data_IF_070370237551
#
_entry.id   IF_070370237551
#
_cell.length_a   1.000
_cell.length_b   1.000
_cell.length_c   1.000
_cell.angle_alpha   90.00
_cell.angle_beta   90.00
_cell.angle_gamma   90.00
#
_symmetry.space_group_name_H-M   'P 1'
#
loop_
_entity.id
_entity.type
_entity.pdbx_description
1 polymer ?
#
# COMPACT_ATOMS: atom_id res chain seq x y z
N UNK A 1 7.11 -10.81 9.89
CA UNK A 1 5.96 -11.48 8.32
C UNK A 1 6.35 -9.87 7.52
N UNK A 2 6.54 -9.72 6.39
CA UNK A 2 6.57 -8.25 5.41
C UNK A 2 5.81 -8.79 4.41
N UNK A 3 4.80 -8.07 4.06
CA UNK A 3 4.26 -8.25 2.08
C UNK A 3 4.68 -6.41 1.71
N UNK A 4 5.60 -6.57 0.81
CA UNK A 4 5.61 -5.31 0.33
C UNK A 4 5.32 -5.20 -1.01
N UNK A 5 4.32 -3.91 -1.21
CA UNK A 5 4.51 -3.86 -2.94
C UNK A 5 3.46 -4.78 -3.66
N UNK A 6 2.59 -6.12 -3.07
CA UNK A 6 1.85 -6.64 -3.42
C UNK A 6 0.85 -7.41 -3.18
N UNK A 7 0.03 -6.74 -2.26
CA UNK A 7 -1.26 -6.60 -1.87
C UNK A 7 -2.62 -5.91 -3.28
N UNK A 8 -1.64 -4.69 -3.51
CA UNK A 8 -2.70 -4.12 -4.08
C UNK A 8 -2.82 -4.20 -5.43
N UNK A 9 -1.95 -5.56 -6.13
CA UNK A 9 -2.20 -6.18 -7.23
C UNK A 9 -3.53 -7.31 -6.88
N UNK A 10 -3.81 -7.34 -5.89
CA UNK A 10 -5.31 -8.32 -5.97
C UNK A 10 -6.25 -7.23 -5.50
N UNK A 11 -7.69 -7.63 -5.89
CA UNK A 11 -8.87 -7.09 -5.89
C UNK A 11 -9.30 -7.67 -4.54
N UNK A 12 -9.10 -8.85 -4.07
CA UNK A 12 -9.44 -9.55 -3.09
C UNK A 12 -8.56 -9.45 -2.01
N UNK A 13 -8.92 -9.07 -0.83
CA UNK A 13 -7.91 -9.38 0.20
C UNK A 13 -8.18 -10.16 1.35
N UNK A 14 -9.48 -11.06 1.37
CA UNK A 14 -9.63 -11.86 2.33
C UNK A 14 -9.01 -13.11 2.67
N UNK A 15 -8.65 -13.80 1.46
CA UNK A 15 -7.57 -15.00 1.35
C UNK A 15 -6.31 -14.71 2.08
N UNK A 16 -5.51 -13.89 1.08
CA UNK A 16 -4.63 -13.53 1.62
C UNK A 16 -3.83 -13.09 3.47
N UNK A 17 -4.84 -12.46 3.60
CA UNK A 17 -4.75 -11.47 5.10
C UNK A 17 -5.02 -12.72 5.38
N UNK A 18 -6.33 -13.72 5.66
CA UNK A 18 -6.67 -14.99 6.85
C UNK A 18 -5.45 -15.81 6.13
N UNK A 19 -4.35 -15.74 5.59
CA UNK A 19 -3.21 -16.51 5.30
C UNK A 19 -2.48 -15.94 6.45
N UNK A 20 -2.09 -14.80 6.33
CA UNK A 20 -1.10 -13.81 7.34
C UNK A 20 -1.68 -14.12 8.20
N UNK A 21 -2.89 -14.00 9.12
CA UNK A 21 -2.97 -14.44 10.26
C UNK A 21 -2.96 -15.68 10.88
N UNK A 22 -3.03 -16.84 10.04
CA UNK A 22 -2.78 -18.31 9.95
C UNK A 22 -0.89 -18.96 10.87
N UNK A 23 -0.30 -18.10 9.98
CA UNK A 23 0.86 -18.26 10.16
C UNK A 23 1.39 -17.03 11.26
N UNK A 24 0.79 -16.10 11.63
CA UNK A 24 1.31 -15.25 12.83
C UNK A 24 1.43 -15.71 14.06
N UNK A 25 1.70 -16.16 15.27
CA UNK A 25 1.44 -16.27 16.26
C UNK A 25 0.95 -15.46 17.13
N UNK A 26 -0.39 -15.16 18.29
CA UNK A 26 -1.07 -14.29 18.66
C UNK A 26 0.50 -13.04 19.36
N UNK A 27 0.04 -12.06 18.87
CA UNK A 27 1.15 -10.81 19.55
C UNK A 27 1.80 -10.83 18.41
N UNK A 28 2.08 -11.39 17.64
CA UNK A 28 2.76 -11.38 16.38
C UNK A 28 2.50 -10.22 15.29
N UNK A 29 3.62 -9.72 14.34
CA UNK A 29 3.73 -8.48 13.84
C UNK A 29 3.34 -8.77 11.99
N UNK A 30 2.33 -8.58 11.61
CA UNK A 30 3.16 -7.97 9.56
C UNK A 30 3.70 -6.93 9.37
N UNK A 31 4.40 -6.30 8.58
CA UNK A 31 4.68 -5.16 8.20
C UNK A 31 3.82 -5.27 6.59
N UNK A 32 3.23 -4.36 6.21
CA UNK A 32 2.49 -4.32 4.79
C UNK A 32 2.74 -2.82 4.31
N UNK A 33 3.63 -2.51 3.28
CA UNK A 33 3.32 -1.38 2.76
C UNK A 33 2.88 -1.65 0.88
N UNK A 34 2.07 -0.29 0.87
CA UNK A 34 1.00 -0.45 -0.42
C UNK A 34 1.60 0.89 -1.34
N UNK A 35 1.04 1.04 -2.48
CA UNK A 35 0.93 2.59 -2.81
C UNK A 35 0.13 3.44 -2.14
N UNK A 36 0.37 4.27 -1.93
CA UNK A 36 -0.88 5.31 -1.10
C UNK A 36 -1.75 5.88 -1.98
N UNK A 37 -3.19 5.61 -1.41
CA UNK A 37 -4.49 5.94 -2.01
C UNK A 37 -4.28 7.47 -2.10
N UNK A 38 -3.67 8.07 -1.58
CA UNK A 38 -3.59 9.86 -2.58
C UNK A 38 -2.25 9.97 -2.88
N UNK A 39 -1.30 9.32 -3.26
CA UNK A 39 -0.08 9.49 -3.49
C UNK A 39 -0.04 10.36 -4.95
N UNK A 40 1.10 10.21 -5.28
CA UNK A 40 1.62 11.08 -6.35
C UNK A 40 0.96 10.21 -8.25
N UNK A 41 1.19 11.00 -9.09
CA UNK A 41 0.48 11.33 -9.85
C UNK A 41 -0.77 9.53 -10.11
N UNK A 42 -1.56 9.24 -9.81
CA UNK A 42 -2.27 7.99 -10.27
C UNK A 42 -3.00 9.07 -12.02
N UNK A 43 -2.87 8.55 -13.09
CA UNK A 43 -3.32 9.12 -14.10
C UNK A 43 -4.94 9.76 -14.62
N UNK A 44 -5.44 9.04 -13.50
CA UNK A 44 -7.17 8.81 -13.61
C UNK A 44 -7.59 8.36 -12.33
N UNK A 45 -7.80 9.90 -11.25
CA UNK A 45 -8.07 10.01 -10.32
C UNK A 45 -9.66 10.72 -10.13
N UNK A 46 -10.15 10.69 -11.60
CA UNK A 46 -11.49 11.04 -11.75
C UNK A 46 -12.05 9.76 -11.35
N UNK A 47 -12.66 9.68 -10.28
CA UNK A 47 -13.51 8.40 -9.58
C UNK A 47 -13.68 8.96 -8.61
N UNK A 48 -14.87 7.96 -7.31
CA UNK A 48 -15.32 8.01 -6.21
C UNK A 48 -14.20 7.51 -5.65
N UNK A 49 -13.83 8.31 -4.73
CA UNK A 49 -12.70 8.14 -3.85
C UNK A 49 -12.88 6.70 -2.82
N UNK A 50 -14.57 6.65 -2.65
CA UNK A 50 -14.39 5.68 -1.52
C UNK A 50 -15.03 4.38 -2.61
N UNK A 51 -15.36 4.40 -3.12
CA UNK A 51 -14.71 2.98 -4.36
C UNK A 51 -13.74 2.27 -4.85
N UNK A 52 -13.67 0.79 -4.34
CA UNK A 52 -11.91 0.75 -5.13
C UNK A 52 -12.51 0.54 -6.54
N UNK A 53 -11.06 0.85 -6.80
CA UNK A 53 -10.51 1.21 -8.39
C UNK A 53 -9.47 0.52 -8.86
N UNK A 54 -9.70 -0.26 -10.08
CA UNK A 54 -8.94 -0.49 -10.83
C UNK A 54 -8.28 0.37 -11.58
N UNK A 55 -6.42 0.56 -11.50
CA UNK A 55 -5.62 1.76 -11.97
C UNK A 55 -4.65 1.13 -12.40
N UNK A 56 -4.27 1.95 -13.60
CA UNK A 56 -3.66 1.57 -14.41
C UNK A 56 -2.26 2.25 -14.75
N UNK A 57 -0.88 2.30 -14.62
CA UNK A 57 0.41 3.09 -14.33
C UNK A 57 1.11 2.74 -15.14
N UNK A 58 1.64 3.28 -16.40
CA UNK A 58 2.88 2.72 -17.28
C UNK A 58 4.14 3.58 -17.20
N UNK A 59 4.92 2.66 -16.83
CA UNK A 59 6.49 2.84 -16.99
C UNK A 59 7.26 2.75 -17.96
N UNK A 60 8.36 3.51 -18.21
CA UNK A 60 9.28 3.34 -19.16
C UNK A 60 10.83 2.83 -18.34
N UNK A 61 11.41 1.84 -18.10
CA UNK A 61 12.21 1.00 -17.27
C UNK A 61 13.35 0.44 -18.54
N UNK A 62 14.36 0.62 -18.95
CA UNK A 62 15.59 0.55 -19.90
C UNK A 62 14.75 -0.01 -21.13
N UNK A 63 14.26 1.65 -21.78
CA UNK A 63 13.69 1.40 -23.09
C UNK A 63 12.64 0.04 -23.49
N UNK A 64 11.72 -0.48 -22.28
CA UNK A 64 10.93 -1.04 -22.38
C UNK A 64 9.75 -0.73 -21.68
N UNK A 65 8.45 -0.49 -22.12
CA UNK A 65 7.39 0.29 -21.68
C UNK A 65 6.75 -1.15 -21.48
N UNK A 66 5.85 -0.64 -19.74
CA UNK A 66 5.76 -1.62 -18.70
C UNK A 66 4.14 -1.37 -18.24
N UNK A 67 3.19 -1.55 -18.29
CA UNK A 67 1.58 -1.35 -17.56
C UNK A 67 1.60 -2.16 -16.64
N UNK A 68 1.34 -1.91 -15.21
CA UNK A 68 1.07 -2.07 -14.58
C UNK A 68 -0.64 -1.87 -13.87
N UNK A 69 -1.13 -2.99 -13.76
CA UNK A 69 -2.61 -2.62 -12.96
C UNK A 69 -2.54 -2.93 -11.43
N UNK A 70 -3.43 -2.07 -10.87
CA UNK A 70 -3.66 -2.47 -9.31
C UNK A 70 -4.23 -1.92 -9.02
N UNK A 71 -4.86 -2.38 -7.80
CA UNK A 71 -6.44 -2.09 -7.35
C UNK A 71 -6.41 -0.81 -6.25
N UNK A 72 -6.53 0.31 -5.99
CA UNK A 72 -6.67 1.28 -5.22
C UNK A 72 -8.03 1.48 -4.48
N UNK A 73 -7.85 1.61 -3.50
CA UNK A 73 -8.62 1.22 -1.77
C UNK A 73 -9.05 2.22 -0.77
N UNK A 74 -10.06 2.70 -1.18
CA UNK A 74 -10.12 3.78 0.42
C UNK A 74 -9.15 3.09 1.78
N UNK A 75 -9.03 4.62 2.48
CA UNK A 75 -8.09 3.89 3.24
C UNK A 75 -9.22 3.69 4.45
N UNK A 76 -10.27 3.55 4.61
CA UNK A 76 -11.34 3.24 5.39
C UNK A 76 -11.51 1.34 4.80
N UNK A 77 -11.60 1.02 3.84
CA UNK A 77 -11.33 -0.40 3.31
C UNK A 77 -9.96 -1.36 3.53
N UNK A 78 -9.00 -0.82 3.36
CA UNK A 78 -7.89 -1.26 4.15
C UNK A 78 -8.09 -1.35 5.47
N UNK A 79 -8.36 -0.31 6.10
CA UNK A 79 -8.65 -0.36 7.52
C UNK A 79 -9.33 -1.85 8.36
N UNK A 80 -10.37 -1.74 7.80
CA UNK A 80 -11.98 -2.77 8.13
C UNK A 80 -11.15 -4.28 7.02
N UNK A 81 -10.72 -4.70 6.11
CA UNK A 81 -9.67 -5.73 5.19
C UNK A 81 -8.72 -6.17 6.47
N UNK A 82 -8.06 -5.16 7.16
CA UNK A 82 -7.50 -5.49 8.36
C UNK A 82 -7.70 -6.27 9.59
N UNK A 83 -8.42 -5.47 10.02
CA UNK A 83 -9.51 -6.06 11.39
C UNK A 83 -10.20 -7.10 11.19
N UNK A 84 -10.99 -6.97 10.11
CA UNK A 84 -11.73 -8.09 9.40
C UNK A 84 -10.68 -9.48 9.58
N UNK A 85 -10.10 -9.54 9.82
CA UNK A 85 -8.67 -10.36 9.82
C UNK A 85 -7.46 -10.86 10.49
N UNK A 86 -8.32 -9.84 11.78
CA UNK A 86 -7.46 -9.88 13.40
C UNK A 86 -5.75 -9.23 13.39
N UNK A 87 -5.87 -8.47 12.23
CA UNK A 87 -4.71 -7.19 12.19
C UNK A 87 -4.85 -6.14 12.51
N UNK A 88 -4.44 -5.62 13.71
CA UNK A 88 -5.00 -4.18 13.98
C UNK A 88 -3.65 -3.56 14.17
N UNK A 89 -4.25 -2.07 13.38
CA UNK A 89 -2.95 -1.27 12.99
C UNK A 89 -2.65 -0.93 14.30
N UNK A 90 -1.32 -0.82 14.18
CA UNK A 90 -0.38 -0.48 15.71
C UNK A 90 0.66 0.76 15.36
N UNK A 91 1.02 1.02 13.75
CA UNK A 91 1.46 1.74 13.65
C UNK A 91 1.40 2.24 11.66
N UNK A 92 1.32 3.21 11.40
CA UNK A 92 1.21 3.98 9.73
C UNK A 92 2.36 4.71 9.92
N UNK A 93 3.38 4.70 8.58
CA UNK A 93 4.43 5.29 8.10
C UNK A 93 4.30 5.79 6.79
N UNK A 94 4.48 7.13 6.51
CA UNK A 94 4.39 7.69 5.16
C UNK A 94 5.69 7.93 5.10
N UNK A 95 7.14 7.14 3.94
CA UNK A 95 7.69 7.86 3.88
C UNK A 95 8.41 8.74 3.19
N UNK A 96 9.53 9.34 3.57
CA UNK A 96 9.25 10.99 2.78
C UNK A 96 10.71 10.23 1.96
N UNK A 97 11.43 10.87 0.65
CA UNK A 97 12.58 10.93 -0.12
C UNK A 97 13.23 12.05 1.08
N UNK A 98 14.97 11.01 1.11
CA UNK A 98 16.09 11.65 2.17
C UNK A 98 16.22 13.24 1.82
N UNK A 99 16.88 13.99 2.33
CA UNK A 99 17.66 15.07 1.83
C UNK A 99 18.53 15.32 0.31
N UNK A 100 19.49 13.55 0.85
CA UNK A 100 20.14 13.50 0.19
C UNK A 100 20.14 12.65 -0.85
N UNK A 101 18.97 12.08 -1.06
CA UNK A 101 18.20 11.95 -2.32
C UNK A 101 17.45 12.65 -3.28
N UNK A 102 16.93 13.85 -2.25
CA UNK A 102 16.39 15.10 -2.86
C UNK A 102 17.37 15.67 -3.83
N UNK A 103 18.48 15.93 -3.07
CA UNK A 103 19.99 16.88 -4.01
C UNK A 103 20.52 16.16 -5.07
N UNK A 104 20.07 14.74 -4.76
CA UNK A 104 20.88 13.78 -6.02
C UNK A 104 19.81 13.56 -7.35
N UNK A 105 18.67 13.65 -6.82
CA UNK A 105 17.90 12.91 -8.01
C UNK A 105 16.56 14.23 -7.75
N UNK A 106 17.16 15.29 -8.43
CA UNK A 106 15.69 16.59 -8.07
C UNK A 106 14.49 16.68 -8.97
N UNK A 107 14.92 15.86 -10.36
CA UNK A 107 14.06 15.57 -11.61
C UNK A 107 13.47 14.39 -11.23
N UNK A 108 13.71 13.07 -10.68
CA UNK A 108 13.24 11.89 -10.73
C UNK A 108 12.22 11.78 -9.14
N UNK A 109 12.63 13.22 -8.38
CA UNK A 109 11.54 13.03 -7.23
C UNK A 109 10.50 13.76 -6.81
N UNK A 110 10.59 14.93 -8.06
CA UNK A 110 9.70 16.08 -7.86
C UNK A 110 8.64 16.01 -7.81
N UNK A 111 7.97 15.03 -7.95
CA UNK A 111 6.38 14.33 -7.73
C UNK A 111 6.12 13.62 -6.38
N UNK A 112 7.16 13.70 -5.80
CA UNK A 112 6.95 12.98 -4.21
C UNK A 112 7.51 13.39 -3.02
N UNK A 113 8.07 14.61 -3.43
CA UNK A 113 8.57 15.67 -2.58
C UNK A 113 7.64 15.40 -1.00
N UNK A 114 6.41 16.66 -1.58
CA UNK A 114 5.55 17.24 -1.03
C UNK A 114 4.36 16.00 -1.08
N UNK A 115 3.95 15.22 -1.02
CA UNK A 115 3.14 14.22 -1.73
C UNK A 115 3.19 12.70 -1.27
N UNK A 116 2.81 11.81 -0.82
CA UNK A 116 2.83 10.60 -0.05
C UNK A 116 3.09 9.57 -1.45
N UNK A 117 4.04 8.51 -1.72
CA UNK A 117 4.04 7.45 -2.52
C UNK A 117 3.43 6.19 -2.03
N UNK A 118 4.00 5.82 -1.06
CA UNK A 118 3.78 5.13 0.00
C UNK A 118 3.11 4.96 1.34
N UNK A 119 2.28 4.01 1.41
CA UNK A 119 2.10 3.67 2.80
C UNK A 119 2.59 2.28 3.60
N UNK A 120 2.91 2.59 5.08
CA UNK A 120 3.27 1.72 5.27
C UNK A 120 2.65 1.19 7.03
N UNK A 121 2.56 -0.25 7.32
CA UNK A 121 1.46 -0.25 8.27
C UNK A 121 2.10 -1.44 8.68
N UNK A 122 2.28 -1.08 10.01
CA UNK A 122 2.93 -2.31 11.74
C UNK A 122 1.34 -2.28 11.94
N UNK A 123 1.47 -4.21 11.77
CA UNK A 123 0.06 -4.56 12.08
C UNK A 123 0.22 -6.01 12.95
N UNK A 124 -0.69 -5.71 14.02
CA UNK A 124 -0.09 -6.51 14.90
C UNK A 124 -1.82 -8.25 14.73
N UNK A 125 -1.19 -8.85 15.06
CA UNK A 125 -2.20 -10.55 14.96
C UNK A 125 -2.32 -10.27 16.43
N UNK A 126 -4.02 -9.84 17.07
CA UNK A 126 -4.63 -10.09 18.15
C UNK A 126 -5.49 -11.06 18.20
N UNK A 127 -5.80 -12.50 16.94
CA UNK A 127 -6.36 -13.47 16.96
C UNK A 127 -7.97 -12.95 16.31
N UNK A 128 -8.17 -14.15 15.93
CA UNK A 128 -9.54 -14.12 14.80
C UNK A 128 -10.78 -13.87 15.77
N UNK A 129 -11.29 -12.61 14.58
CA UNK A 129 -12.56 -11.65 15.38
C UNK A 129 -13.47 -13.05 16.14
N UNK A 130 -13.83 -12.69 17.07
CA UNK A 130 -14.83 -13.17 17.95
C UNK A 130 -16.26 -13.48 17.10
#
# INVERSE_FOLDING_TARGET
MTCSLALHYLRDWQVPLASFARILRPGGWVVISLDHPFGAPLPDQRGDYFQQQLVSDTWNKADVEVTQHFWRRPLGQVADAFADAGLLIERISEPRPSAEAIRRFPAELRGVIDSPSFIVYRLRYWGAPA
#
